data_IF_550021273481
#
_entry.id   IF_550021273481
#
_cell.length_a   1.000
_cell.length_b   1.000
_cell.length_c   1.000
_cell.angle_alpha   90.00
_cell.angle_beta   90.00
_cell.angle_gamma   90.00
#
_symmetry.space_group_name_H-M   'P 1'
#
loop_
_entity.id
_entity.type
_entity.pdbx_description
1 polymer ?
#
# COMPACT_ATOMS: atom_id res chain seq x y z
N UNK A 1 10.09 11.39 -19.04
CA UNK A 1 8.80 11.65 -17.96
C UNK A 1 7.97 10.13 -18.01
N UNK A 2 8.03 9.88 -19.45
CA UNK A 2 7.45 8.93 -19.43
C UNK A 2 7.62 7.37 -19.16
N UNK A 3 8.70 7.05 -19.02
CA UNK A 3 9.27 6.05 -18.05
C UNK A 3 8.91 6.08 -16.32
N UNK A 4 9.67 7.41 -16.29
CA UNK A 4 9.58 7.13 -14.29
C UNK A 4 8.41 7.13 -14.53
N UNK A 5 6.92 7.38 -14.91
CA UNK A 5 5.40 7.05 -14.60
C UNK A 5 5.03 5.91 -14.89
N UNK A 6 5.97 5.15 -16.07
CA UNK A 6 5.36 3.89 -15.83
C UNK A 6 6.50 2.92 -14.79
N UNK A 7 6.99 3.28 -14.40
CA UNK A 7 7.99 2.88 -13.24
C UNK A 7 7.26 2.71 -12.07
N UNK A 8 6.83 3.70 -11.86
CA UNK A 8 5.99 4.44 -10.76
C UNK A 8 4.68 3.28 -10.76
N UNK A 9 3.99 2.93 -11.74
CA UNK A 9 2.77 2.50 -11.83
C UNK A 9 3.48 1.05 -11.14
N UNK A 10 4.10 0.40 -12.24
CA UNK A 10 4.66 -0.63 -11.73
C UNK A 10 4.95 -1.06 -10.53
N UNK A 11 5.76 -0.47 -9.52
CA UNK A 11 5.84 -0.64 -8.24
C UNK A 11 5.10 -0.36 -7.25
N UNK A 12 3.83 0.43 -7.85
CA UNK A 12 2.56 0.82 -7.14
C UNK A 12 1.87 -0.65 -7.23
N UNK A 13 1.66 -1.22 -8.56
CA UNK A 13 0.91 -2.59 -8.72
C UNK A 13 1.13 -3.38 -8.10
N UNK A 14 2.43 -3.79 -7.91
CA UNK A 14 3.05 -4.72 -6.98
C UNK A 14 2.91 -4.50 -5.57
N UNK A 15 3.09 -3.15 -4.50
CA UNK A 15 2.50 -2.66 -3.55
C UNK A 15 1.22 -3.49 -3.20
N UNK A 16 0.38 -2.79 -4.12
CA UNK A 16 -1.40 -3.44 -4.19
C UNK A 16 -1.96 -4.24 -4.40
N UNK A 17 -1.04 -5.36 -5.16
CA UNK A 17 -1.65 -6.72 -4.86
C UNK A 17 -0.64 -7.51 -3.97
N UNK A 18 0.30 -6.63 -2.97
CA UNK A 18 0.68 -7.68 -1.86
C UNK A 18 -0.37 -6.77 -0.34
N UNK A 19 -1.20 -5.92 -1.04
CA UNK A 19 -2.27 -5.24 0.07
C UNK A 19 -3.24 -6.25 -0.10
N UNK A 20 -3.41 -6.45 -1.45
CA UNK A 20 -5.04 -6.94 -1.79
C UNK A 20 -4.97 -8.88 -1.31
N UNK A 21 -4.11 -9.41 -1.33
CA UNK A 21 -3.76 -10.51 -0.73
C UNK A 21 -3.53 -10.56 0.64
N UNK A 22 -3.33 -9.44 1.73
CA UNK A 22 -3.10 -9.49 2.53
C UNK A 22 -1.91 -9.48 3.37
N UNK A 23 -0.60 -9.41 2.61
CA UNK A 23 0.49 -9.17 2.80
C UNK A 23 0.80 -7.47 3.01
N UNK A 24 -0.04 -7.49 4.22
CA UNK A 24 0.72 -6.10 5.15
C UNK A 24 1.84 -5.48 4.98
N UNK A 25 2.43 -6.76 5.44
CA UNK A 25 4.02 -6.47 5.86
C UNK A 25 4.81 -5.66 4.94
N UNK A 26 4.45 -6.82 3.79
CA UNK A 26 5.58 -6.28 2.35
C UNK A 26 4.92 -5.21 2.00
N UNK A 27 3.53 -5.12 1.37
CA UNK A 27 2.63 -4.17 1.06
C UNK A 27 3.12 -2.42 1.81
N UNK A 28 3.66 -2.78 3.47
CA UNK A 28 4.10 -1.09 3.88
C UNK A 28 5.48 -0.94 3.38
N UNK A 29 6.22 -2.16 3.11
CA UNK A 29 7.70 -1.83 2.80
C UNK A 29 7.80 -1.59 1.41
N UNK A 30 7.30 -1.52 0.44
CA UNK A 30 6.98 -1.26 -0.61
C UNK A 30 6.38 0.27 -1.08
N UNK A 31 5.41 0.60 -0.20
CA UNK A 31 4.67 1.48 -0.11
C UNK A 31 5.44 2.32 0.52
N UNK A 32 6.11 2.25 1.04
CA UNK A 32 7.54 3.44 2.11
C UNK A 32 8.39 3.33 0.83
N UNK A 33 8.93 2.55 0.62
CA UNK A 33 9.78 2.50 -0.87
C UNK A 33 9.30 4.02 -1.82
N UNK A 34 8.16 3.67 -2.13
CA UNK A 34 7.29 4.53 -3.18
C UNK A 34 7.55 5.81 -2.53
N UNK A 35 6.80 6.18 -1.47
CA UNK A 35 6.70 7.48 -0.30
C UNK A 35 7.91 8.21 -0.38
N UNK A 36 9.15 7.41 -0.56
CA UNK A 36 10.55 8.04 -0.35
C UNK A 36 11.25 8.61 -1.91
N UNK A 37 10.54 7.86 -2.97
CA UNK A 37 10.78 7.77 -4.32
C UNK A 37 9.81 9.47 -4.82
N UNK A 38 8.74 9.19 -4.65
CA UNK A 38 7.88 9.95 -4.36
C UNK A 38 6.88 10.92 -3.91
N UNK A 39 6.81 12.03 -4.13
CA UNK A 39 5.93 13.17 -3.22
C UNK A 39 4.46 12.63 -3.39
N UNK A 40 4.06 11.64 -2.94
CA UNK A 40 2.54 11.62 -3.24
C UNK A 40 2.35 10.64 -2.08
N UNK A 41 1.36 11.73 -1.41
CA UNK A 41 0.55 11.51 -0.32
C UNK A 41 -0.53 10.11 0.07
N UNK A 42 -0.52 9.49 -1.22
CA UNK A 42 -1.27 7.94 -1.52
C UNK A 42 -0.50 7.29 -0.52
N UNK A 43 1.05 7.07 -1.19
CA UNK A 43 1.72 6.06 -0.51
C UNK A 43 2.36 5.97 0.99
N UNK A 44 1.96 7.38 1.96
CA UNK A 44 1.97 7.23 3.10
C UNK A 44 0.84 6.97 3.71
N UNK A 45 -0.40 7.47 3.23
CA UNK A 45 -2.15 6.69 4.02
C UNK A 45 -2.11 5.50 3.77
N UNK A 46 -1.14 4.52 2.63
CA UNK A 46 -1.25 3.05 2.00
C UNK A 46 -0.37 2.55 3.48
N UNK A 47 0.80 3.14 3.62
CA UNK A 47 1.91 3.24 4.72
C UNK A 47 1.49 2.62 6.02
N UNK A 48 0.69 3.82 6.35
CA UNK A 48 0.09 3.72 7.53
C UNK A 48 -1.30 2.72 7.88
N UNK A 49 -1.99 2.66 6.60
CA UNK A 49 -3.08 1.63 6.69
C UNK A 49 -2.13 0.29 6.99
N UNK A 50 -1.41 -0.04 5.67
CA UNK A 50 -0.66 -1.26 6.24
C UNK A 50 -0.41 -1.85 7.18
N UNK A 51 0.31 -0.55 7.83
CA UNK A 51 1.26 -0.86 9.60
C UNK A 51 -0.37 -1.12 10.57
N UNK A 52 -0.85 -0.58 10.24
CA UNK A 52 -2.58 -1.01 10.97
C UNK A 52 -3.00 -2.20 10.93
N UNK A 53 -3.03 -3.10 9.55
CA UNK A 53 -3.72 -3.95 9.03
C UNK A 53 -2.90 -5.27 9.89
N UNK A 54 -1.08 -5.07 9.55
CA UNK A 54 -0.08 -6.02 10.12
C UNK A 54 -0.06 -5.65 11.76
N UNK A 55 -0.76 -5.18 12.34
CA UNK A 55 -1.07 -5.19 13.66
C UNK A 55 -2.29 -5.82 14.12
N UNK A 56 -2.87 -5.90 13.71
CA UNK A 56 -5.01 -6.27 13.68
C UNK A 56 -4.97 -6.87 11.92
N UNK A 57 -4.65 -7.72 11.79
CA UNK A 57 -5.00 -8.33 10.31
C UNK A 57 -5.96 -8.65 10.70
N UNK A 58 -7.57 -8.95 9.51
CA UNK A 58 -9.15 -8.80 9.61
C UNK A 58 -8.95 -10.20 9.57
N UNK A 59 -9.59 -11.34 9.92
CA UNK A 59 -10.37 -12.84 9.47
C UNK A 59 -10.37 -12.92 8.28
N UNK A 60 -10.75 -12.16 7.81
CA UNK A 60 -11.13 -12.16 6.24
C UNK A 60 -10.96 -10.85 5.66
N UNK A 61 -9.85 -11.04 4.92
CA UNK A 61 -9.32 -9.68 3.77
C UNK A 61 -10.34 -9.91 2.13
N UNK A 62 -11.08 -8.90 2.01
CA UNK A 62 -11.76 -9.02 0.67
C UNK A 62 -10.68 -7.55 -0.13
N UNK A 63 -9.69 -7.22 0.39
CA UNK A 63 -8.39 -6.31 -0.76
C UNK A 63 -9.36 -4.91 -0.66
N UNK A 64 -10.30 -4.99 0.49
CA UNK A 64 -11.11 -3.49 0.53
C UNK A 64 -10.70 -3.17 2.04
N UNK A 65 -10.43 -1.88 2.00
CA UNK A 65 -10.15 -1.08 3.82
C UNK A 65 -11.49 -0.65 3.81
N UNK A 66 -12.26 -1.14 4.19
CA UNK A 66 -13.19 -0.23 5.51
C UNK A 66 -13.13 0.42 6.33
N UNK A 67 -13.24 2.05 6.48
CA UNK A 67 -13.09 2.65 7.24
C UNK A 67 -13.97 2.54 8.48
N UNK A 68 -13.65 2.23 9.36
CA UNK A 68 -15.05 1.60 10.52
C UNK A 68 -15.37 2.77 11.58
N UNK A 69 -14.83 4.27 11.32
CA UNK A 69 -15.03 4.93 12.17
C UNK A 69 -15.60 6.54 11.54
N UNK A 70 -16.89 6.39 12.55
CA UNK A 70 -16.89 7.81 12.33
C UNK A 70 -16.96 9.09 12.59
#
# INVERSE_FOLDING_TARGET
>A
EAQARSEELAAHQTAFNAYVHGDFTKAQAEFAALSAAYSCPLYQIFTQRCARLAVNPPQAWDGVWTLTSK
#
